data_IF_289394194477
#
_entry.id   IF_289394194477
#
_cell.length_a   1.000
_cell.length_b   1.000
_cell.length_c   1.000
_cell.angle_alpha   90.00
_cell.angle_beta   90.00
_cell.angle_gamma   90.00
#
_symmetry.space_group_name_H-M   'P 1'
#
loop_
_entity.id
_entity.type
_entity.pdbx_description
1 polymer ?
#
# COMPACT_ATOMS: atom_id res chain seq x y z
N UNK A 1 12.64 1.14 -26.38
CA UNK A 1 11.41 0.09 -25.95
C UNK A 1 12.22 -0.82 -25.01
N UNK A 2 11.76 -1.09 -23.76
CA UNK A 2 12.47 -2.03 -22.70
C UNK A 2 11.47 -3.49 -23.29
N UNK A 3 12.28 -4.55 -23.36
CA UNK A 3 12.22 -5.95 -24.10
C UNK A 3 12.18 -6.50 -22.77
N UNK A 4 11.25 -6.97 -21.77
CA UNK A 4 11.66 -7.71 -20.39
C UNK A 4 11.51 -8.93 -20.58
N UNK A 5 12.48 -9.27 -19.90
CA UNK A 5 12.59 -10.99 -20.22
C UNK A 5 11.43 -11.76 -19.59
N UNK A 6 10.80 -11.01 -18.36
CA UNK A 6 9.70 -11.34 -17.68
C UNK A 6 9.30 -10.24 -17.03
N UNK A 7 8.07 -10.54 -16.96
CA UNK A 7 6.74 -9.62 -15.61
C UNK A 7 6.82 -10.57 -14.50
N UNK A 8 7.56 -10.46 -13.41
CA UNK A 8 6.86 -10.87 -11.99
C UNK A 8 6.36 -10.29 -11.29
N UNK A 9 4.49 -10.66 -11.08
CA UNK A 9 4.00 -10.01 -9.98
C UNK A 9 4.39 -10.45 -8.54
N UNK A 10 3.71 -9.84 -7.49
CA UNK A 10 3.89 -10.18 -6.14
C UNK A 10 2.66 -9.79 -5.27
N UNK A 11 1.98 -10.87 -5.13
CA UNK A 11 0.85 -10.23 -4.30
C UNK A 11 0.52 -11.62 -3.01
N UNK A 12 -0.19 -11.12 -1.92
CA UNK A 12 -0.94 -12.01 -1.52
C UNK A 12 -2.09 -12.79 -1.25
N UNK A 13 -2.63 -12.01 -2.30
CA UNK A 13 -4.07 -13.16 -2.99
C UNK A 13 -3.81 -13.84 -4.50
N UNK A 14 -3.46 -14.89 -4.24
CA UNK A 14 -3.38 -16.11 -5.47
C UNK A 14 -4.44 -15.98 -6.33
N UNK A 15 -5.72 -15.46 -5.85
CA UNK A 15 -6.91 -15.77 -6.65
C UNK A 15 -6.90 -13.97 -7.96
N UNK A 16 -6.49 -12.82 -7.51
CA UNK A 16 -6.58 -11.85 -7.80
C UNK A 16 -4.94 -11.79 -8.43
N UNK A 17 -4.18 -12.23 -8.29
CA UNK A 17 -2.87 -12.38 -8.68
C UNK A 17 -3.48 -13.28 -10.31
N UNK A 18 -3.62 -14.16 -9.88
CA UNK A 18 -3.81 -15.19 -11.53
C UNK A 18 -4.48 -14.76 -12.08
N UNK A 19 -5.68 -13.98 -11.91
CA UNK A 19 -6.03 -13.41 -12.70
C UNK A 19 -5.50 -12.10 -13.45
N UNK A 20 -5.32 -11.14 -12.33
CA UNK A 20 -4.50 -9.91 -13.27
C UNK A 20 -3.25 -10.46 -14.58
N UNK A 21 -2.70 -11.67 -14.19
CA UNK A 21 -1.12 -12.19 -14.61
C UNK A 21 -1.73 -12.91 -15.77
N UNK A 22 -3.15 -13.61 -15.89
CA UNK A 22 -3.47 -13.82 -17.45
C UNK A 22 -4.16 -13.17 -18.15
N UNK A 23 -4.76 -11.89 -17.84
CA UNK A 23 -5.26 -10.85 -18.14
C UNK A 23 -4.12 -10.04 -19.20
N UNK A 24 -2.95 -9.71 -17.99
CA UNK A 24 -1.60 -9.39 -18.58
C UNK A 24 -1.12 -9.66 -19.76
N UNK A 25 -1.01 -11.46 -19.66
CA UNK A 25 -0.34 -11.75 -20.34
C UNK A 25 -1.04 -12.08 -21.97
N UNK A 26 -2.28 -12.44 -22.11
CA UNK A 26 -3.03 -11.76 -23.17
C UNK A 26 -2.72 -10.66 -23.83
N UNK A 27 -2.85 -9.80 -23.07
CA UNK A 27 -2.58 -8.51 -23.61
C UNK A 27 -0.53 -8.60 -24.42
N UNK A 28 -0.28 -8.81 -23.54
CA UNK A 28 1.52 -9.04 -23.70
C UNK A 28 2.03 -10.39 -24.04
N UNK A 29 1.44 -10.85 -24.98
CA UNK A 29 1.56 -12.36 -25.41
C UNK A 29 3.38 -13.24 -25.58
N UNK A 30 4.36 -11.42 -25.69
CA UNK A 30 5.34 -11.77 -26.13
C UNK A 30 6.56 -11.16 -25.06
N UNK A 31 5.30 -11.14 -23.66
CA UNK A 31 6.06 -10.95 -22.35
C UNK A 31 5.52 -12.10 -21.34
N UNK A 32 6.67 -12.74 -20.75
CA UNK A 32 6.32 -14.19 -19.89
C UNK A 32 5.38 -13.28 -18.82
N UNK A 33 4.46 -13.87 -17.85
CA UNK A 33 4.08 -13.18 -16.76
C UNK A 33 4.03 -14.62 -15.78
N UNK A 34 5.14 -14.60 -14.64
CA UNK A 34 5.23 -14.94 -13.43
C UNK A 34 4.76 -14.47 -12.46
N UNK A 35 3.45 -14.78 -11.65
CA UNK A 35 2.58 -14.51 -10.38
C UNK A 35 3.30 -15.82 -9.72
N UNK A 36 3.86 -14.98 -8.23
CA UNK A 36 4.23 -15.57 -7.06
C UNK A 36 3.59 -14.65 -5.58
N UNK A 37 2.42 -16.27 -5.36
CA UNK A 37 1.68 -15.56 -3.95
C UNK A 37 2.43 -15.52 -3.22
N UNK A 38 2.73 -14.45 -2.58
CA UNK A 38 3.66 -14.39 -1.20
C UNK A 38 3.43 -13.04 -0.34
N UNK A 39 3.46 -12.35 0.53
CA UNK A 39 3.85 -11.84 1.55
C UNK A 39 5.43 -10.80 0.75
N UNK A 40 4.78 -9.62 -0.21
CA UNK A 40 6.16 -9.19 -0.63
C UNK A 40 6.95 -8.09 0.46
N UNK A 41 6.61 -8.27 1.67
CA UNK A 41 7.34 -7.76 2.67
C UNK A 41 8.27 -8.35 3.25
N UNK A 42 8.19 -10.03 3.09
CA UNK A 42 8.79 -10.89 4.46
C UNK A 42 9.81 -11.84 3.27
N UNK A 43 9.50 -11.65 1.55
CA UNK A 43 10.03 -12.28 0.80
C UNK A 43 11.50 -12.46 0.89
N UNK A 44 11.97 -13.49 1.16
CA UNK A 44 13.55 -13.29 1.10
C UNK A 44 14.02 -13.22 0.45
N UNK A 45 13.56 -13.86 -0.90
CA UNK A 45 14.19 -13.71 -2.39
C UNK A 45 13.24 -14.33 -3.46
N UNK A 46 13.43 -13.89 -4.09
CA UNK A 46 12.47 -14.35 -5.51
C UNK A 46 12.90 -15.62 -5.78
N UNK A 47 11.84 -16.48 -6.16
CA UNK A 47 12.42 -18.01 -6.87
C UNK A 47 12.76 -18.42 -7.65
N UNK A 48 13.90 -18.73 -7.90
CA UNK A 48 14.59 -19.05 -9.20
C UNK A 48 13.86 -19.78 -10.17
N UNK A 49 14.15 -19.26 -10.93
CA UNK A 49 13.08 -19.63 -12.44
C UNK A 49 14.39 -19.29 -13.78
N UNK A 50 14.34 -20.09 -14.51
CA UNK A 50 15.23 -20.35 -16.20
C UNK A 50 14.93 -18.82 -16.73
N UNK A 51 13.82 -18.64 -16.65
CA UNK A 51 13.70 -16.69 -17.26
C UNK A 51 14.34 -15.88 -16.94
N UNK A 52 14.65 -15.99 -15.17
CA UNK A 52 15.15 -14.94 -14.28
C UNK A 52 16.46 -14.88 -13.83
N UNK A 53 17.49 -16.15 -14.69
CA UNK A 53 18.71 -16.51 -14.63
C UNK A 53 19.62 -15.20 -14.99
N UNK A 54 20.43 -14.75 -14.57
CA UNK A 54 21.35 -13.93 -14.89
C UNK A 54 20.59 -12.24 -15.57
N UNK A 55 19.30 -11.84 -15.07
CA UNK A 55 18.60 -10.76 -15.48
C UNK A 55 18.76 -9.99 -14.24
N UNK A 56 18.58 -8.93 -15.26
CA UNK A 56 18.64 -7.36 -14.26
C UNK A 56 17.50 -6.94 -13.88
N UNK A 57 17.17 -6.83 -12.36
CA UNK A 57 16.10 -6.63 -12.30
C UNK A 57 15.42 -5.45 -11.90
N UNK A 58 14.50 -5.13 -12.31
CA UNK A 58 13.61 -3.56 -11.55
C UNK A 58 12.77 -4.02 -11.31
N UNK A 59 11.98 -3.54 -10.02
CA UNK A 59 11.45 -2.89 -9.00
C UNK A 59 10.48 -2.03 -9.54
N UNK A 60 8.96 -2.08 -9.72
CA UNK A 60 7.68 -1.38 -9.76
C UNK A 60 6.94 -1.37 -8.59
N UNK A 61 6.33 -0.17 -8.46
CA UNK A 61 6.05 -0.45 -6.75
C UNK A 61 4.95 0.99 -6.98
N UNK A 62 4.39 1.48 -8.14
CA UNK A 62 3.38 2.47 -8.15
C UNK A 62 2.72 2.85 -7.51
N UNK A 63 1.64 2.22 -7.07
CA UNK A 63 0.12 3.13 -6.10
C UNK A 63 0.50 3.39 -5.09
N UNK A 64 1.55 4.23 -4.45
CA UNK A 64 1.60 4.76 -3.24
C UNK A 64 1.11 3.65 -2.21
N UNK A 65 1.71 2.48 -2.13
CA UNK A 65 0.55 1.65 -1.32
C UNK A 65 1.89 1.89 -0.17
N UNK A 66 2.90 2.19 -0.39
CA UNK A 66 4.37 2.75 0.55
C UNK A 66 3.45 3.86 1.92
N UNK A 67 2.34 4.34 1.58
CA UNK A 67 1.96 5.38 2.33
C UNK A 67 1.23 4.74 2.84
N UNK A 68 0.63 3.45 3.49
CA UNK A 68 0.38 2.85 4.32
C UNK A 68 0.88 1.97 5.35
N UNK A 69 2.37 2.46 5.40
CA UNK A 69 3.53 2.31 6.15
C UNK A 69 3.74 3.11 7.41
N UNK A 70 4.53 3.21 8.57
CA UNK A 70 4.86 4.18 9.36
C UNK A 70 6.34 4.31 8.55
N UNK A 71 7.08 4.95 8.86
CA UNK A 71 8.27 5.86 8.26
C UNK A 71 9.50 4.89 8.72
N UNK A 72 9.45 3.92 9.68
CA UNK A 72 10.59 3.15 10.18
C UNK A 72 10.29 1.90 9.42
N UNK A 73 9.23 1.41 9.17
CA UNK A 73 8.74 -0.15 7.91
C UNK A 73 8.74 0.26 6.66
N UNK A 74 8.38 1.62 5.88
CA UNK A 74 8.54 1.97 4.88
C UNK A 74 10.32 2.14 4.55
N UNK A 75 10.93 2.91 5.57
CA UNK A 75 12.22 2.21 5.13
C UNK A 75 13.20 0.64 5.50
N UNK A 76 12.36 0.27 6.22
CA UNK A 76 12.69 -1.32 6.46
C UNK A 76 12.02 -2.05 5.12
N UNK A 77 11.05 -1.73 4.51
CA UNK A 77 10.67 -2.28 3.19
C UNK A 77 11.15 -1.95 2.12
N UNK A 78 11.74 -0.56 1.89
CA UNK A 78 12.86 0.09 0.91
C UNK A 78 13.56 -0.79 0.93
N UNK A 79 14.54 -1.29 1.71
CA UNK A 79 15.57 -1.47 2.01
C UNK A 79 15.72 -3.28 1.84
N UNK A 80 14.46 -3.34 1.95
CA UNK A 80 14.13 -5.06 1.08
C UNK A 80 13.85 -4.94 -0.21
N UNK A 81 13.27 -4.34 -0.60
CA UNK A 81 13.39 -3.94 -2.60
C UNK A 81 14.71 -3.94 -2.76
N UNK A 82 15.99 -3.08 -2.01
CA UNK A 82 17.00 -3.49 -3.05
C UNK A 82 17.66 -4.88 -2.82
N UNK A 83 17.42 -5.42 -1.54
CA UNK A 83 17.77 -6.97 -1.78
C UNK A 83 17.15 -7.79 -2.60
N UNK A 84 15.82 -8.01 -2.67
CA UNK A 84 15.19 -8.30 -3.49
C UNK A 84 15.47 -8.43 -5.48
N UNK A 85 16.11 -6.91 -5.35
CA UNK A 85 16.48 -6.47 -6.77
C UNK A 85 17.48 -6.84 -6.71
N UNK A 86 18.50 -7.36 -5.92
CA UNK A 86 20.04 -6.81 -6.36
C UNK A 86 21.07 -6.07 -6.32
N UNK A 87 20.45 -5.31 -6.21
CA UNK A 87 20.66 -3.57 -6.60
C UNK A 87 20.08 -2.92 -7.61
N UNK A 88 19.41 -3.63 -8.56
CA UNK A 88 18.85 -2.47 -9.71
C UNK A 88 17.76 -1.69 -9.44
N UNK A 89 17.25 -0.96 -10.32
CA UNK A 89 16.53 0.00 -9.69
C UNK A 89 15.08 0.29 -9.16
N UNK A 90 14.68 0.68 -8.64
CA UNK A 90 13.33 0.86 -8.40
C UNK A 90 12.90 2.01 -8.97
N UNK A 91 11.37 1.67 -9.59
CA UNK A 91 10.03 3.07 -9.94
C UNK A 91 9.43 2.81 -8.46
N UNK A 92 9.66 3.90 -8.10
CA UNK A 92 8.36 4.12 -6.71
C UNK A 92 7.17 4.90 -7.31
N UNK A 93 6.17 4.89 -6.85
CA UNK A 93 5.24 5.93 -6.83
C UNK A 93 4.67 6.22 -5.64
N UNK A 94 4.39 7.62 -5.72
CA UNK A 94 4.55 8.14 -4.18
C UNK A 94 2.82 9.44 -4.59
N UNK A 95 1.83 9.18 -3.75
CA UNK A 95 0.64 10.27 -3.73
C UNK A 95 1.19 11.78 -2.40
N UNK A 96 0.92 12.77 -3.37
CA UNK A 96 1.75 14.04 -2.95
C UNK A 96 0.68 14.83 -1.66
N UNK A 97 1.28 15.81 -1.03
CA UNK A 97 -0.02 16.44 0.17
C UNK A 97 -1.07 17.24 -0.73
N UNK A 98 -1.96 17.28 -0.96
CA UNK A 98 -2.85 18.25 -1.46
C UNK A 98 -3.82 18.69 -0.39
N UNK A 99 -4.68 19.90 -0.96
CA UNK A 99 -5.65 20.77 0.21
C UNK A 99 -6.29 19.70 1.22
N UNK A 100 -6.52 19.89 2.04
CA UNK A 100 -7.21 19.13 2.76
C UNK A 100 -8.74 18.46 2.45
N UNK A 101 -9.45 19.92 1.61
CA UNK A 101 -10.54 18.95 1.37
C UNK A 101 -10.90 18.06 0.00
N UNK A 102 -9.54 18.36 -0.86
CA UNK A 102 -9.15 17.49 -1.97
C UNK A 102 -9.03 16.03 -1.30
N UNK A 103 -7.74 16.03 0.23
CA UNK A 103 -7.80 14.39 0.55
C UNK A 103 -8.58 13.82 1.21
N UNK A 104 -9.50 14.56 1.93
CA UNK A 104 -10.65 14.27 2.63
C UNK A 104 -11.60 13.83 1.86
N UNK A 105 -12.12 13.94 0.83
CA UNK A 105 -12.85 13.74 -0.33
C UNK A 105 -12.28 12.72 -0.98
N UNK A 106 -11.24 12.45 -1.38
CA UNK A 106 -10.75 11.08 -1.81
C UNK A 106 -10.41 10.33 -1.02
N UNK A 107 -11.05 10.12 0.27
CA UNK A 107 -10.72 8.97 1.21
C UNK A 107 -12.42 9.04 1.56
N UNK A 108 -12.85 9.72 1.52
CA UNK A 108 -14.55 9.88 1.75
C UNK A 108 -15.32 10.03 0.81
N UNK A 109 -15.33 9.04 -0.01
CA UNK A 109 -15.98 8.94 -1.15
C UNK A 109 -17.26 9.51 -1.25
N UNK A 110 -18.24 10.41 -1.99
CA UNK A 110 -19.81 10.70 -2.06
C UNK A 110 -21.10 9.15 -2.20
N UNK A 111 -20.04 8.16 -2.82
CA UNK A 111 -20.65 6.59 -3.24
C UNK A 111 -20.62 6.36 -1.86
N UNK A 112 -19.48 6.41 -1.04
CA UNK A 112 -19.84 5.53 0.33
C UNK A 112 -18.98 4.64 0.29
N UNK A 113 -18.14 4.54 -1.20
CA UNK A 113 -17.10 3.18 -1.25
C UNK A 113 -15.89 3.24 -0.31
N UNK A 114 -15.67 4.06 0.17
CA UNK A 114 -14.48 3.80 1.39
C UNK A 114 -15.26 3.43 2.91
N UNK A 115 -16.29 3.99 3.24
CA UNK A 115 -16.98 3.51 3.96
C UNK A 115 -17.56 2.23 4.14
N UNK A 116 -17.69 1.60 2.86
CA UNK A 116 -17.92 0.51 2.97
C UNK A 116 -17.20 -0.82 3.08
N UNK A 117 -15.77 -0.26 2.35
CA UNK A 117 -14.80 -0.84 2.72
C UNK A 117 -14.15 -0.90 4.28
N UNK A 118 -14.15 -0.02 4.78
CA UNK A 118 -13.92 0.08 6.51
C UNK A 118 -14.54 -0.43 7.49
N UNK A 119 -16.26 -0.40 6.80
CA UNK A 119 -16.80 -1.45 7.92
C UNK A 119 -16.99 -2.83 7.72
N UNK A 120 -16.37 -3.30 6.21
CA UNK A 120 -16.07 -4.62 5.97
C UNK A 120 -14.96 -5.30 7.01
N UNK A 121 -13.75 -4.51 7.11
CA UNK A 121 -13.53 -4.74 8.53
C UNK A 121 -14.44 -5.69 10.13
N UNK A 122 -15.19 -5.02 9.79
CA UNK A 122 -15.67 -5.46 11.23
C UNK A 122 -16.66 -6.56 10.63
N UNK A 123 -17.36 -6.71 9.65
CA UNK A 123 -17.99 -7.86 9.09
C UNK A 123 -17.38 -9.16 9.27
N UNK A 124 -15.65 -8.96 8.48
CA UNK A 124 -14.59 -10.00 8.78
C UNK A 124 -14.58 -10.44 9.97
N UNK A 125 -14.46 -9.21 11.37
CA UNK A 125 -14.16 -9.65 12.32
C UNK A 125 -14.80 -10.26 12.70
N UNK A 126 -16.24 -10.50 12.64
CA UNK A 126 -17.58 -10.85 13.42
C UNK A 126 -17.79 -12.56 12.26
N UNK A 127 -17.21 -12.76 11.36
CA UNK A 127 -17.26 -13.69 10.11
C UNK A 127 -16.09 -14.59 10.73
N UNK A 128 -15.05 -14.37 10.67
CA UNK A 128 -13.75 -14.98 10.81
C UNK A 128 -13.28 -15.81 12.61
N UNK A 129 -13.88 -14.35 13.08
CA UNK A 129 -13.75 -14.53 15.06
C UNK A 129 -14.32 -14.72 15.53
N UNK A 130 -15.55 -14.66 15.33
CA UNK A 130 -17.07 -14.87 16.17
C UNK A 130 -17.47 -13.55 17.02
N UNK A 131 -16.51 -12.27 16.61
CA UNK A 131 -16.69 -11.14 16.95
C UNK A 131 -18.39 -10.26 17.22
N UNK A 132 -18.64 -9.42 18.01
CA UNK A 132 -19.70 -9.42 18.17
C UNK A 132 -19.75 -7.68 17.46
N UNK A 133 -19.30 -6.96 16.73
CA UNK A 133 -19.43 -5.99 16.41
C UNK A 133 -20.96 -5.45 15.66
N UNK A 134 -21.56 -4.10 16.18
CA UNK A 134 -22.85 -3.81 15.15
C UNK A 134 -21.86 -2.85 14.41
N UNK A 135 -22.01 -3.09 12.84
CA UNK A 135 -21.25 -1.94 11.93
C UNK A 135 -21.90 -1.20 11.78
N UNK A 136 -23.70 -0.77 12.49
CA UNK A 136 -24.21 0.39 12.08
C UNK A 136 -23.96 1.27 13.76
N UNK A 137 -23.30 0.63 14.45
CA UNK A 137 -23.06 1.61 15.51
C UNK A 137 -21.56 2.03 15.22
N UNK A 138 -21.10 2.16 14.09
CA UNK A 138 -20.12 2.78 13.86
C UNK A 138 -19.72 3.88 12.37
N UNK A 139 -19.51 5.24 12.60
CA UNK A 139 -19.43 6.36 11.79
C UNK A 139 -18.16 6.24 10.90
N UNK A 140 -17.93 5.72 9.48
CA UNK A 140 -16.42 6.24 9.19
C UNK A 140 -16.34 7.17 8.90
N UNK A 141 -14.98 7.94 8.99
CA UNK A 141 -14.47 9.07 8.86
C UNK A 141 -13.14 9.43 8.49
N UNK A 142 -12.85 9.66 6.81
CA UNK A 142 -11.45 9.83 6.92
C UNK A 142 -10.94 11.78 7.31
N UNK A 143 -9.47 11.88 7.93
CA UNK A 143 -9.39 13.02 8.25
C UNK A 143 -7.78 12.97 7.83
N UNK A 144 -7.18 14.39 7.76
CA UNK A 144 -5.67 15.02 7.28
C UNK A 144 -5.37 15.24 8.44
N UNK A 145 -4.50 14.98 8.49
CA UNK A 145 -3.01 15.27 9.85
C UNK A 145 -2.04 15.72 9.00
N UNK A 146 -2.13 17.29 8.80
CA UNK A 146 -1.81 18.32 8.50
C UNK A 146 0.37 17.75 8.77
N UNK A 147 0.38 17.79 10.45
CA UNK A 147 1.53 17.64 11.18
C UNK A 147 2.06 16.61 10.53
N UNK A 148 1.56 15.56 10.63
CA UNK A 148 1.92 13.88 10.06
C UNK A 148 1.88 13.75 8.77
N UNK A 149 1.77 14.28 7.91
CA UNK A 149 1.35 14.73 6.32
C UNK A 149 0.72 13.20 6.08
N UNK A 150 -0.84 12.68 6.79
CA UNK A 150 -1.23 11.81 6.41
C UNK A 150 -2.81 11.70 6.50
N UNK A 151 -3.24 10.91 6.01
CA UNK A 151 -4.68 10.54 5.58
C UNK A 151 -4.80 9.24 7.01
N UNK A 152 -5.39 9.81 8.25
CA UNK A 152 -6.34 8.86 8.78
C UNK A 152 -7.96 8.25 8.62
N UNK A 153 -7.69 7.31 8.31
CA UNK A 153 -9.13 6.23 8.05
C UNK A 153 -9.42 5.83 9.74
N UNK A 154 -10.54 5.94 10.00
CA UNK A 154 -11.26 5.28 11.24
C UNK A 154 -12.64 4.83 10.93
N UNK A 155 -13.21 4.19 12.23
CA UNK A 155 -14.52 4.08 12.51
C UNK A 155 -14.75 4.47 13.62
N UNK A 156 -15.45 5.40 13.95
CA UNK A 156 -16.11 6.29 15.45
C UNK A 156 -17.16 5.29 15.61
N UNK A 157 -16.93 5.16 16.62
CA UNK A 157 -18.09 4.55 17.79
C UNK A 157 -19.23 5.58 18.25
N UNK A 158 -20.36 5.39 17.53
CA UNK A 158 -21.25 6.26 17.82
C UNK A 158 -22.11 5.94 19.17
N UNK A 159 -21.50 5.25 20.11
CA UNK A 159 -22.00 5.51 21.44
C UNK A 159 -21.02 4.02 22.27
N UNK A 160 -21.10 4.22 23.83
CA UNK A 160 -20.79 3.45 24.46
C UNK A 160 -21.25 1.98 24.39
N UNK A 161 -20.21 1.27 24.24
CA UNK A 161 -20.55 -0.16 23.59
C UNK A 161 -19.48 -0.82 24.49
N UNK A 162 -20.10 -2.32 24.26
CA UNK A 162 -18.73 -3.37 24.56
C UNK A 162 -18.49 -4.15 23.66
N UNK A 163 -17.67 -4.51 23.18
CA UNK A 163 -17.17 -5.58 21.98
C UNK A 163 -16.63 -6.72 22.07
N UNK A 164 -16.91 -8.00 21.69
CA UNK A 164 -16.20 -9.13 22.42
C UNK A 164 -15.36 -9.86 20.80
N UNK A 165 -14.08 -10.25 21.34
CA UNK A 165 -13.80 -10.88 20.00
C UNK A 165 -12.74 -12.33 20.37
N UNK A 166 -13.06 -13.02 20.30
CA UNK A 166 -13.26 -14.45 20.67
C UNK A 166 -13.27 -14.40 22.48
N UNK A 167 -12.44 -14.36 23.61
CA UNK A 167 -12.15 -14.50 24.71
C UNK A 167 -12.21 -12.85 25.61
N UNK A 168 -11.78 -12.29 24.64
CA UNK A 168 -11.34 -10.70 25.14
C UNK A 168 -12.52 -9.99 24.50
N UNK A 169 -12.37 -8.81 25.55
CA UNK A 169 -13.62 -8.11 25.42
C UNK A 169 -12.86 -6.23 25.56
N UNK A 170 -13.39 -5.61 24.57
CA UNK A 170 -12.90 -4.06 24.07
C UNK A 170 -14.39 -3.13 24.42
N UNK A 171 -13.90 -1.86 25.25
CA UNK A 171 -15.02 -1.17 25.78
C UNK A 171 -14.68 -0.45 24.32
N UNK A 172 -15.37 0.34 23.56
CA UNK A 172 -15.38 2.11 23.12
C UNK A 172 -16.41 2.46 23.92
N UNK A 173 -15.91 3.86 23.99
CA UNK A 173 -16.90 5.34 24.55
C UNK A 173 -17.09 5.84 23.34
N UNK A 174 -18.46 6.78 23.25
CA UNK A 174 -19.04 7.35 22.00
C UNK A 174 -17.73 7.88 21.51
N UNK A 175 -17.77 8.64 20.08
CA UNK A 175 -16.82 9.11 19.54
C UNK A 175 -15.51 8.48 20.08
N UNK A 176 -15.34 7.45 19.72
CA UNK A 176 -13.48 6.94 20.49
C UNK A 176 -13.48 6.51 18.89
N UNK A 177 -12.12 6.31 18.26
CA UNK A 177 -12.16 6.41 17.19
C UNK A 177 -11.15 4.58 17.29
N UNK A 178 -11.96 3.17 16.06
CA UNK A 178 -11.37 2.54 15.75
C UNK A 178 -10.38 2.71 14.69
N UNK A 179 -9.07 3.11 15.21
CA UNK A 179 -7.90 3.29 13.52
C UNK A 179 -8.26 2.04 12.41
N UNK A 180 -8.44 2.31 11.59
CA UNK A 180 -8.64 1.26 10.04
C UNK A 180 -6.95 1.34 9.56
N UNK A 181 -6.44 2.71 9.15
CA UNK A 181 -5.82 2.63 7.94
C UNK A 181 -5.05 4.46 8.23
N UNK A 182 -3.68 4.29 7.86
CA UNK A 182 -3.44 5.44 7.57
C UNK A 182 -2.41 5.87 5.68
N UNK A 183 -2.47 6.77 5.41
CA UNK A 183 -2.27 7.16 3.52
C UNK A 183 -1.30 8.05 4.31
N UNK A 184 -0.17 8.17 4.10
CA UNK A 184 0.99 8.83 4.24
C UNK A 184 1.11 9.74 2.65
N UNK A 185 1.74 10.73 2.54
CA UNK A 185 1.54 11.75 1.39
C UNK A 185 3.18 11.95 1.41
N UNK A 186 4.12 12.12 0.35
CA UNK A 186 5.22 12.20 0.21
C UNK A 186 5.51 13.55 -0.40
N UNK A 187 6.15 14.81 0.00
CA UNK A 187 6.46 15.63 -0.59
C UNK A 187 7.78 15.53 -0.99
N UNK A 188 8.30 15.80 -2.20
CA UNK A 188 9.39 15.63 -3.27
C UNK A 188 10.56 15.24 -2.33
N UNK A 189 10.72 16.27 -1.18
CA UNK A 189 11.78 16.54 0.05
C UNK A 189 11.47 15.11 0.75
N UNK A 190 10.96 14.76 1.09
CA UNK A 190 10.12 13.40 2.35
C UNK A 190 10.59 12.26 1.34
N UNK A 191 10.46 12.30 -0.07
CA UNK A 191 10.48 11.21 -0.64
C UNK A 191 12.04 10.65 -1.08
N UNK A 192 12.76 11.84 -1.17
CA UNK A 192 14.15 11.80 -1.31
C UNK A 192 14.51 11.53 -0.36
N UNK A 193 14.56 12.03 1.03
CA UNK A 193 15.04 11.49 2.90
C UNK A 193 14.55 9.92 2.91
N UNK A 194 13.67 9.68 2.64
CA UNK A 194 13.10 8.49 3.16
C UNK A 194 13.76 7.56 2.15
N UNK A 195 14.25 7.84 0.87
CA UNK A 195 15.11 7.08 0.15
C UNK A 195 16.43 6.81 0.34
N UNK A 196 16.93 8.22 0.60
CA UNK A 196 18.31 8.27 0.95
C UNK A 196 18.46 7.34 2.75
N UNK A 197 17.42 7.38 3.48
CA UNK A 197 17.68 6.75 4.75
C UNK A 197 17.46 5.23 4.44
N UNK A 198 16.48 5.00 3.28
CA UNK A 198 17.01 3.21 2.80
C UNK A 198 18.07 2.32 1.94
N UNK A 199 19.16 3.30 1.88
CA UNK A 199 20.32 3.36 0.99
C UNK A 199 19.95 3.27 -0.30
N UNK A 200 18.72 3.61 -0.84
CA UNK A 200 18.87 4.61 -2.30
C UNK A 200 19.09 5.87 -2.55
N UNK A 201 20.09 5.98 -3.86
CA UNK A 201 20.18 7.53 -4.42
C UNK A 201 19.04 7.75 -5.26
N UNK A 202 18.29 8.72 -5.18
CA UNK A 202 17.09 9.37 -6.12
C UNK A 202 17.84 9.82 -7.22
N UNK A 203 17.12 9.61 -8.65
CA UNK A 203 17.72 9.85 -9.80
C UNK A 203 16.66 10.76 -10.50
N UNK A 204 15.52 10.44 -10.94
CA UNK A 204 14.29 11.04 -11.28
C UNK A 204 13.01 11.12 -10.75
N UNK A 205 12.60 12.22 -11.56
CA UNK A 205 11.31 12.45 -10.59
C UNK A 205 10.24 12.80 -11.91
N UNK A 206 8.67 11.64 -11.85
CA UNK A 206 8.14 12.26 -13.52
C UNK A 206 6.48 12.61 -11.96
N UNK A 207 5.88 13.64 -12.49
CA UNK A 207 4.52 13.51 -11.91
C UNK A 207 3.56 14.27 -12.95
N UNK A 208 2.54 13.92 -12.73
CA UNK A 208 1.37 14.43 -13.21
C UNK A 208 0.62 15.98 -13.33
N UNK A 209 0.04 17.10 -14.39
CA UNK A 209 -0.03 18.09 -14.34
C UNK A 209 -0.39 18.84 -12.96
N UNK A 210 -1.23 18.28 -12.37
CA UNK A 210 -1.76 18.88 -10.86
C UNK A 210 -0.67 18.45 -9.38
N UNK A 211 0.77 17.63 -9.67
CA UNK A 211 1.59 17.29 -9.27
C UNK A 211 0.79 16.63 -7.91
N UNK A 212 -0.32 15.73 -8.18
CA UNK A 212 -0.81 14.87 -7.34
C UNK A 212 -0.18 13.45 -6.85
N UNK A 213 0.62 12.96 -8.46
CA UNK A 213 1.03 11.67 -7.68
C UNK A 213 2.47 11.77 -8.58
N UNK A 214 3.49 11.57 -7.93
CA UNK A 214 4.91 11.63 -8.68
C UNK A 214 5.24 9.63 -8.48
N UNK A 215 6.21 9.64 -10.06
CA UNK A 215 6.80 8.79 -9.88
C UNK A 215 8.38 8.99 -9.42
N UNK A 216 9.31 8.12 -8.85
CA UNK A 216 10.69 7.99 -8.78
C UNK A 216 11.40 7.17 -9.08
N UNK A 217 12.58 7.40 -9.68
CA UNK A 217 13.09 6.35 -10.27
C UNK A 217 14.43 6.58 -9.23
N UNK A 218 14.40 5.10 -8.77
CA UNK A 218 15.79 5.28 -7.41
C UNK A 218 16.75 4.38 -7.99
N UNK A 219 18.30 4.54 -7.43
CA UNK A 219 19.02 3.54 -7.74
C UNK A 219 19.96 2.67 -6.45
N UNK A 220 20.31 1.50 -6.01
CA UNK A 220 20.72 1.04 -5.12
C UNK A 220 22.04 2.01 -4.85
N UNK A 221 22.70 2.41 -3.74
CA UNK A 221 23.46 3.22 -3.11
C UNK A 221 24.72 1.39 -2.32
N UNK A 222 25.86 1.63 -2.84
CA UNK A 222 26.68 0.66 -2.23
C UNK A 222 26.70 0.30 -0.96
#
# INVERSE_FOLDING_TARGET
AIHPAAYVALDISAEHLGKATAALQQRHPGVPMLGICCDHSTLKAVPEHPLLRDQRRIGFFPGSSLGNFEQHDAVRLLRHFKQLLKGGPLLLGLDQPKSKVRLEAAYNDAAGISAAFARNLLHRLNADLGANFDPQSFQYQARWQADQQRVQMALISRCDQVVRITDHSWTFRCDEPLITEYSLKYSPERAVALAQQAGWRWVRRWHDPDDDLSLHLLEATD
#
